data_IF_134931804308
#
_entry.id   IF_134931804308
#
_cell.length_a   1.000
_cell.length_b   1.000
_cell.length_c   1.000
_cell.angle_alpha   90.00
_cell.angle_beta   90.00
_cell.angle_gamma   90.00
#
_symmetry.space_group_name_H-M   'P 1'
#
loop_
_entity.id
_entity.type
_entity.pdbx_description
1 polymer ?
#
# COMPACT_ATOMS: atom_id res chain seq x y z
N UNK A 1 -18.23 -26.28 20.07
CA UNK A 1 -17.20 -25.47 19.55
C UNK A 1 -16.27 -25.93 18.99
N UNK A 2 -16.37 -24.23 17.60
CA UNK A 2 -15.76 -25.00 16.38
C UNK A 2 -14.33 -24.43 16.78
N UNK A 3 -13.33 -25.72 16.06
CA UNK A 3 -12.23 -25.07 16.12
C UNK A 3 -11.55 -24.43 15.11
N UNK A 4 -10.48 -23.30 15.75
CA UNK A 4 -10.06 -22.69 14.19
C UNK A 4 -9.18 -23.50 13.56
N UNK A 5 -9.39 -23.37 12.52
CA UNK A 5 -8.30 -24.21 10.91
C UNK A 5 -7.44 -23.40 10.98
N UNK A 6 -6.44 -23.96 11.97
CA UNK A 6 -4.45 -23.30 11.53
C UNK A 6 -4.58 -24.00 10.31
N UNK A 7 -4.85 -23.41 8.95
CA UNK A 7 -4.06 -24.10 7.60
C UNK A 7 -2.56 -23.82 7.62
N UNK A 8 -2.02 -25.06 8.41
CA UNK A 8 -0.74 -25.11 8.37
C UNK A 8 -0.37 -25.52 7.24
N UNK A 9 -0.35 -24.19 6.07
CA UNK A 9 0.36 -24.36 4.61
C UNK A 9 1.61 -24.59 4.80
N UNK A 10 2.25 -25.94 4.17
CA UNK A 10 3.62 -26.70 4.28
C UNK A 10 4.43 -25.12 3.36
N UNK A 11 5.28 -24.79 4.19
CA UNK A 11 5.56 -24.12 3.59
C UNK A 11 8.01 -24.43 3.33
N UNK A 12 7.78 -24.75 2.66
CA UNK A 12 9.46 -25.53 1.98
C UNK A 12 10.37 -24.08 2.62
N UNK A 13 11.63 -24.94 3.43
CA UNK A 13 12.48 -24.60 3.53
C UNK A 13 13.10 -23.00 4.25
N UNK A 14 12.20 -21.97 4.71
CA UNK A 14 11.98 -20.50 4.38
C UNK A 14 11.43 -20.46 5.78
N UNK A 15 12.10 -19.76 6.81
CA UNK A 15 12.09 -19.16 8.00
C UNK A 15 10.44 -18.66 7.76
N UNK A 16 9.67 -18.99 9.00
CA UNK A 16 7.79 -18.37 8.44
C UNK A 16 7.97 -16.97 8.88
N UNK A 17 8.90 -16.10 8.91
CA UNK A 17 8.59 -14.64 9.41
C UNK A 17 9.34 -13.60 8.00
N UNK A 18 9.54 -14.22 6.82
CA UNK A 18 9.90 -13.30 5.99
C UNK A 18 9.04 -12.91 4.22
N UNK A 19 9.11 -12.20 3.80
CA UNK A 19 8.12 -12.02 3.04
C UNK A 19 9.62 -11.10 1.06
N UNK A 20 9.48 -11.92 0.16
CA UNK A 20 9.74 -11.32 -0.86
C UNK A 20 9.05 -9.83 -1.43
N UNK A 21 9.42 -8.93 -1.04
CA UNK A 21 8.85 -7.35 -1.27
C UNK A 21 8.63 -6.90 -2.18
N UNK A 22 7.66 -6.50 -3.27
CA UNK A 22 7.49 -5.66 -4.40
C UNK A 22 8.26 -3.86 -3.95
N UNK A 23 9.01 -3.50 -4.57
CA UNK A 23 9.69 -2.40 -3.79
C UNK A 23 8.51 -1.35 -4.78
N UNK A 24 7.98 -1.79 -5.82
CA UNK A 24 6.97 -0.72 -6.24
C UNK A 24 5.59 -1.39 -5.71
N UNK A 25 5.31 0.07 -4.88
CA UNK A 25 3.94 0.59 -4.70
C UNK A 25 2.72 0.68 -5.57
N UNK A 26 1.70 -0.12 -5.44
CA UNK A 26 0.66 -0.14 -6.13
C UNK A 26 -0.45 1.22 -5.57
N UNK A 27 -0.95 2.38 -6.20
CA UNK A 27 -2.09 3.24 -5.64
C UNK A 27 -2.67 2.67 -6.35
N UNK A 28 -3.92 2.98 -5.24
CA UNK A 28 -5.08 2.32 -5.75
C UNK A 28 -6.58 3.09 -4.92
N UNK A 29 -7.76 3.32 -5.53
CA UNK A 29 -9.01 4.03 -4.71
C UNK A 29 -9.10 2.68 -3.63
N UNK A 30 -8.87 3.34 -2.37
CA UNK A 30 -9.76 2.97 -1.04
C UNK A 30 -10.90 2.08 -1.54
N UNK A 31 -10.80 0.97 -2.10
CA UNK A 31 -11.70 -0.21 -2.26
C UNK A 31 -11.99 -0.71 -0.72
N UNK A 32 -13.16 -0.14 -0.45
CA UNK A 32 -13.43 -1.31 1.40
C UNK A 32 -13.63 -2.46 1.14
N UNK A 33 -13.72 -3.29 0.04
CA UNK A 33 -14.27 -4.90 -0.37
C UNK A 33 -13.04 -5.71 -0.34
N UNK A 34 -13.21 -6.33 0.89
CA UNK A 34 -12.39 -8.06 1.16
C UNK A 34 -11.53 -8.22 0.29
N UNK A 35 -10.48 -7.68 1.30
CA UNK A 35 -9.05 -8.70 1.46
C UNK A 35 -7.58 -8.31 2.21
N UNK A 36 -7.34 -7.10 2.66
CA UNK A 36 -6.31 -6.47 2.90
C UNK A 36 -7.05 -5.89 4.20
N UNK A 37 -7.02 -6.25 5.51
CA UNK A 37 -6.90 -4.91 6.17
C UNK A 37 -6.18 -4.37 6.28
N UNK A 38 -6.39 -2.32 6.18
CA UNK A 38 -5.44 -1.13 6.50
C UNK A 38 -4.50 -1.76 8.03
N UNK A 39 -2.99 -1.74 7.28
CA UNK A 39 -2.27 -1.94 8.16
C UNK A 39 -1.31 -0.49 9.14
N UNK A 40 -1.71 0.55 8.33
CA UNK A 40 -1.16 1.80 8.70
C UNK A 40 -1.95 3.08 8.28
N UNK A 41 -2.13 3.60 9.09
CA UNK A 41 -2.76 5.25 7.96
C UNK A 41 -2.04 6.31 9.00
N UNK A 42 -1.66 7.68 7.94
CA UNK A 42 -1.18 8.71 7.74
C UNK A 42 -1.57 9.52 7.56
N UNK A 43 -1.46 11.07 7.62
CA UNK A 43 -1.76 12.12 6.64
C UNK A 43 -0.95 13.37 6.24
N UNK A 44 -1.44 13.59 4.65
CA UNK A 44 -0.34 14.21 3.96
C UNK A 44 -0.37 15.68 5.01
N UNK A 45 0.56 16.53 4.87
CA UNK A 45 0.68 18.16 5.08
C UNK A 45 -0.36 18.69 4.65
N UNK A 46 -0.76 18.10 3.76
CA UNK A 46 -1.96 18.74 2.86
C UNK A 46 -3.33 18.11 3.88
N UNK A 47 -3.12 17.41 4.67
CA UNK A 47 -4.70 16.96 5.48
C UNK A 47 -5.05 15.81 4.94
N UNK A 48 -4.82 15.32 3.60
CA UNK A 48 -5.31 14.27 2.88
C UNK A 48 -5.14 12.86 3.88
N UNK A 49 -5.59 11.63 4.13
CA UNK A 49 -5.34 10.70 4.96
C UNK A 49 -4.26 9.66 3.17
N UNK A 50 -3.78 9.08 4.10
CA UNK A 50 -3.02 8.13 2.97
C UNK A 50 -3.52 6.97 4.29
N UNK A 51 -3.41 5.70 3.56
CA UNK A 51 -3.68 4.23 3.74
C UNK A 51 -3.21 3.15 3.03
N UNK A 52 -2.09 2.60 3.89
CA UNK A 52 -1.19 1.60 3.35
C UNK A 52 -1.99 -0.25 3.82
N UNK A 53 -1.88 -1.03 3.23
CA UNK A 53 -2.37 -2.42 3.21
C UNK A 53 -1.00 -3.71 2.41
N UNK A 54 -0.94 -4.46 3.11
CA UNK A 54 -0.14 -5.47 2.23
C UNK A 54 -0.84 -6.97 1.90
N UNK A 55 -0.88 -6.79 0.32
CA UNK A 55 -0.92 -8.36 -0.35
C UNK A 55 -0.01 -9.42 0.14
N UNK A 56 0.06 -10.51 0.71
CA UNK A 56 0.86 -11.17 1.06
C UNK A 56 0.27 -12.39 0.21
N UNK A 57 1.85 -12.76 -0.20
CA UNK A 57 2.29 -14.49 -1.12
C UNK A 57 3.01 -14.80 -0.14
N UNK A 58 3.33 -16.03 -0.66
CA UNK A 58 4.18 -17.30 -0.40
C UNK A 58 5.34 -17.01 -1.09
N UNK A 59 6.75 -17.01 -0.67
CA UNK A 59 7.23 -17.04 -1.51
C UNK A 59 7.83 -17.92 -1.99
N UNK A 60 7.98 -17.84 -3.86
CA UNK A 60 9.48 -17.12 -4.13
C UNK A 60 8.36 -15.40 -4.65
N UNK A 61 6.55 -15.93 -4.25
CA UNK A 61 5.86 -14.83 -4.91
C UNK A 61 6.46 -13.94 -4.10
N UNK A 62 6.01 -12.32 -4.47
CA UNK A 62 6.05 -11.09 -4.46
C UNK A 62 5.07 -10.67 -3.45
N UNK A 63 4.98 -11.01 -2.08
CA UNK A 63 4.08 -9.45 -1.58
C UNK A 63 3.77 -7.87 -1.93
N UNK A 64 3.17 -7.86 -2.36
CA UNK A 64 2.69 -6.06 -3.07
C UNK A 64 2.40 -5.13 -1.73
N UNK A 65 2.91 -4.24 -1.69
CA UNK A 65 1.96 -2.86 -1.05
C UNK A 65 1.36 -2.18 -1.65
N UNK A 66 0.32 -1.71 -1.22
CA UNK A 66 -0.84 -0.80 -1.41
C UNK A 66 -0.90 0.25 -0.97
N UNK A 67 -1.16 1.16 -1.85
CA UNK A 67 -1.40 2.75 -1.23
C UNK A 67 -2.63 2.98 -1.26
N UNK A 68 -3.15 3.43 -0.29
CA UNK A 68 -4.51 3.56 -0.84
C UNK A 68 -4.75 5.36 -0.83
N UNK A 69 -4.72 5.85 -1.57
CA UNK A 69 -5.48 7.15 -1.23
C UNK A 69 -6.80 7.84 -1.48
N UNK A 70 -7.40 8.85 -0.61
CA UNK A 70 -8.72 9.22 -0.95
C UNK A 70 -9.49 10.16 -2.05
N UNK A 71 -10.35 10.56 -2.41
CA UNK A 71 -11.17 10.54 -3.44
C UNK A 71 -10.46 12.14 -3.66
N UNK A 72 -10.17 12.00 -4.98
CA UNK A 72 -9.88 13.06 -6.23
C UNK A 72 -8.20 12.54 -6.63
N UNK A 73 -7.31 11.68 -5.79
CA UNK A 73 -6.34 11.54 -6.22
C UNK A 73 -6.41 9.75 -7.44
N UNK A 74 -6.84 9.73 -8.77
CA UNK A 74 -7.03 8.59 -9.34
C UNK A 74 -5.37 7.70 -9.47
N UNK A 75 -5.60 6.69 -9.59
CA UNK A 75 -4.25 5.73 -10.17
C UNK A 75 -3.15 6.47 -11.39
N UNK A 76 -3.83 6.99 -12.45
CA UNK A 76 -3.46 7.49 -13.29
C UNK A 76 -2.60 8.39 -12.53
N UNK A 77 -3.09 9.61 -11.63
CA UNK A 77 -2.31 10.53 -11.15
C UNK A 77 -0.88 10.37 -10.71
N UNK A 78 -0.90 9.05 -10.26
CA UNK A 78 0.28 8.09 -9.78
C UNK A 78 1.29 7.68 -10.60
N UNK A 79 0.79 7.68 -12.35
CA UNK A 79 1.67 6.86 -12.91
C UNK A 79 2.48 7.39 -13.56
N UNK A 80 3.10 8.98 -13.21
CA UNK A 80 4.67 9.60 -13.56
C UNK A 80 5.34 9.45 -12.45
N UNK A 81 5.27 8.61 -10.73
CA UNK A 81 5.76 9.14 -9.93
C UNK A 81 5.18 7.90 -9.32
N UNK A 82 5.11 6.39 -9.38
CA UNK A 82 4.33 5.48 -8.62
C UNK A 82 5.13 5.31 -7.47
N UNK A 83 4.43 5.27 -6.36
CA UNK A 83 4.64 4.73 -4.76
C UNK A 83 5.84 3.68 -4.54
N UNK A 84 6.54 4.11 -4.09
CA UNK A 84 7.69 3.16 -3.93
C UNK A 84 7.98 2.47 -2.43
N UNK A 85 9.05 1.71 -2.35
CA UNK A 85 9.28 1.35 -0.96
C UNK A 85 11.18 1.31 -1.09
N UNK A 86 11.36 2.85 -0.53
CA UNK A 86 12.77 3.09 -0.30
C UNK A 86 13.81 1.84 0.16
N UNK A 87 13.10 2.04 1.47
CA UNK A 87 13.78 0.84 2.19
C UNK A 87 12.94 0.09 2.92
N UNK A 88 13.81 -0.86 3.65
CA UNK A 88 13.22 -1.83 4.46
C UNK A 88 14.17 -2.21 5.36
N UNK A 89 13.54 -2.16 6.88
CA UNK A 89 14.42 -2.94 7.82
C UNK A 89 14.04 -3.50 9.09
N UNK A 90 14.00 -5.27 9.46
CA UNK A 90 12.83 -5.84 10.08
C UNK A 90 11.49 -5.49 9.60
N UNK A 91 11.02 -5.10 10.69
CA UNK A 91 9.32 -4.88 10.50
C UNK A 91 8.85 -3.53 10.25
N UNK A 92 9.77 -2.74 9.91
CA UNK A 92 9.46 -1.27 9.13
C UNK A 92 10.07 -1.17 7.43
N UNK A 93 9.47 -0.22 6.93
CA UNK A 93 9.06 -0.01 5.90
C UNK A 93 9.25 1.43 5.30
N UNK A 94 10.25 1.93 4.63
CA UNK A 94 10.37 3.41 4.48
C UNK A 94 9.71 3.70 2.82
N UNK A 95 8.41 4.16 2.41
CA UNK A 95 7.43 4.54 1.54
C UNK A 95 7.47 5.51 1.25
N UNK A 96 7.67 6.17 -0.12
CA UNK A 96 7.67 7.18 -1.13
C UNK A 96 6.74 7.11 -2.05
N UNK A 97 5.77 8.48 -1.55
CA UNK A 97 4.71 8.89 -2.40
C UNK A 97 4.46 10.32 -2.51
N UNK A 98 4.51 10.43 -3.95
CA UNK A 98 4.78 11.84 -4.38
C UNK A 98 3.34 11.68 -4.84
N UNK A 99 2.85 13.01 -4.36
CA UNK A 99 1.53 13.81 -4.62
C UNK A 99 1.34 14.85 -5.95
N UNK A 100 0.70 14.71 -6.84
CA UNK A 100 0.64 15.59 -8.02
C UNK A 100 -0.03 16.85 -6.87
N UNK A 101 0.72 17.83 -7.26
CA UNK A 101 0.39 19.71 -7.01
C UNK A 101 -1.03 19.58 -7.80
N UNK A 102 -2.44 20.02 -7.00
CA UNK A 102 -3.36 20.71 -7.11
C UNK A 102 -3.05 21.63 -7.95
N UNK A 103 -2.54 22.02 -9.38
CA UNK A 103 -2.71 23.44 -9.19
C UNK A 103 -4.35 23.38 -9.19
N UNK A 104 -4.59 24.53 -8.18
CA UNK A 104 -5.84 25.50 -8.07
C UNK A 104 -6.45 25.97 -8.81
N UNK A 105 -6.77 25.57 -9.59
CA UNK A 105 -7.65 26.68 -10.30
C UNK A 105 -7.93 27.32 -10.06
N UNK A 106 -7.31 28.60 -10.34
CA UNK A 106 -7.29 29.89 -10.05
C UNK A 106 -8.74 30.20 -11.08
N UNK A 107 -9.42 29.77 -10.57
CA UNK A 107 -10.74 30.33 -10.80
C UNK A 107 -11.15 31.92 -11.22
N UNK A 108 -10.24 32.87 -12.30
CA UNK A 108 -10.27 34.14 -12.07
C UNK A 108 -11.86 34.49 -12.50
N UNK A 109 -12.87 34.79 -11.52
CA UNK A 109 -13.45 35.45 -11.86
C UNK A 109 -13.64 36.56 -12.50
N UNK A 110 -13.82 37.08 -13.62
CA UNK A 110 -13.52 38.41 -13.99
C UNK A 110 -15.27 38.84 -13.53
#
# INVERSE_FOLDING_TARGET
>A
MAQPATSSRSSGDFPADWVFLDTVAHAGRCRRDNATTTTARARSSDGHPIEVSFALADPPALTRCLVHCPAGLTAGEFSRSPPSVAAADGAFLLLRVVFPHRSDRCMATD
#
